data_IF_785870131678
#
_entry.id   IF_785870131678
#
_cell.length_a   1.000
_cell.length_b   1.000
_cell.length_c   1.000
_cell.angle_alpha   90.00
_cell.angle_beta   90.00
_cell.angle_gamma   90.00
#
_symmetry.space_group_name_H-M   'P 1'
#
loop_
_entity.id
_entity.type
_entity.pdbx_description
1 polymer ?
#
# COMPACT_ATOMS: atom_id res chain seq x y z
N UNK A 1 -37.18 40.70 -38.75
CA UNK A 1 -36.55 41.07 -37.49
C UNK A 1 -37.46 40.38 -36.30
N UNK A 2 -37.31 39.62 -36.03
CA UNK A 2 -37.85 38.68 -34.56
C UNK A 2 -38.41 39.65 -33.78
N UNK A 3 -39.33 39.08 -33.64
CA UNK A 3 -39.91 40.26 -32.30
C UNK A 3 -39.60 39.87 -30.82
N UNK A 4 -39.91 41.08 -29.94
CA UNK A 4 -39.21 41.61 -28.49
C UNK A 4 -39.72 40.53 -27.80
N UNK A 5 -41.09 39.83 -28.04
CA UNK A 5 -41.78 38.54 -27.25
C UNK A 5 -41.31 37.52 -27.61
N UNK A 6 -41.18 37.15 -28.88
CA UNK A 6 -40.60 35.79 -29.36
C UNK A 6 -39.15 35.52 -29.08
N UNK A 7 -38.35 36.74 -28.45
CA UNK A 7 -36.77 36.27 -28.24
C UNK A 7 -37.22 36.08 -26.55
N UNK A 8 -37.59 36.95 -25.62
CA UNK A 8 -38.02 36.01 -24.64
C UNK A 8 -38.87 35.04 -24.30
N UNK A 9 -39.51 34.79 -25.10
CA UNK A 9 -40.77 33.06 -24.93
C UNK A 9 -39.17 31.98 -25.09
N UNK A 10 -38.46 32.03 -26.30
CA UNK A 10 -37.20 31.45 -26.54
C UNK A 10 -36.46 31.05 -25.28
N UNK A 11 -35.63 32.60 -25.29
CA UNK A 11 -35.01 32.42 -24.07
C UNK A 11 -35.33 31.36 -22.53
N UNK A 12 -36.90 31.53 -22.51
CA UNK A 12 -37.13 31.29 -21.47
C UNK A 12 -37.63 29.44 -21.61
N UNK A 13 -37.56 28.82 -22.70
CA UNK A 13 -37.81 27.93 -22.65
C UNK A 13 -36.65 27.22 -22.76
N UNK A 14 -35.42 28.05 -23.61
CA UNK A 14 -33.99 27.19 -23.61
C UNK A 14 -33.01 27.49 -21.64
N UNK A 15 -33.41 28.40 -20.93
CA UNK A 15 -32.78 28.31 -19.62
C UNK A 15 -34.05 27.48 -19.08
N UNK A 16 -35.00 27.08 -19.05
CA UNK A 16 -35.40 25.85 -18.30
C UNK A 16 -35.22 24.64 -18.78
N UNK A 17 -34.78 24.71 -20.14
CA UNK A 17 -34.26 23.08 -20.74
C UNK A 17 -33.29 22.97 -20.01
N UNK A 18 -32.05 24.18 -20.01
CA UNK A 18 -30.80 23.99 -19.37
C UNK A 18 -30.56 23.74 -17.75
N UNK A 19 -31.28 24.18 -17.21
CA UNK A 19 -32.06 23.91 -15.85
C UNK A 19 -31.91 22.65 -15.69
N UNK A 20 -33.25 22.34 -16.61
CA UNK A 20 -33.81 20.65 -15.98
C UNK A 20 -32.78 19.80 -16.29
N UNK A 21 -31.53 20.05 -17.66
CA UNK A 21 -30.81 19.12 -17.91
C UNK A 21 -29.19 19.30 -17.20
N UNK A 22 -28.95 20.66 -16.47
CA UNK A 22 -27.99 20.58 -15.52
C UNK A 22 -28.29 19.75 -14.13
N UNK A 23 -29.80 19.77 -13.51
CA UNK A 23 -30.22 19.67 -12.48
C UNK A 23 -30.43 18.02 -12.37
N UNK A 24 -30.65 17.20 -13.41
CA UNK A 24 -31.15 15.94 -14.23
C UNK A 24 -29.37 15.21 -13.53
N UNK A 25 -28.38 15.25 -13.97
CA UNK A 25 -27.23 14.51 -13.38
C UNK A 25 -26.80 14.38 -11.98
N UNK A 26 -27.16 15.76 -11.42
CA UNK A 26 -26.81 15.51 -9.76
C UNK A 26 -28.08 14.65 -9.21
N UNK A 27 -28.98 13.92 -9.85
CA UNK A 27 -29.88 13.43 -8.92
C UNK A 27 -30.04 11.97 -9.66
N UNK A 28 -29.20 11.63 -10.57
CA UNK A 28 -28.51 10.35 -11.12
C UNK A 28 -27.59 9.51 -10.24
N UNK A 29 -27.11 10.17 -9.13
CA UNK A 29 -26.08 9.42 -8.53
C UNK A 29 -26.74 8.50 -7.13
N UNK A 30 -28.17 8.23 -7.48
CA UNK A 30 -28.48 7.74 -6.27
C UNK A 30 -29.44 5.94 -6.82
N UNK A 31 -28.85 6.08 -8.01
CA UNK A 31 -29.66 4.39 -8.41
C UNK A 31 -28.55 3.26 -7.36
N UNK A 32 -29.49 2.76 -6.67
CA UNK A 32 -28.87 1.74 -5.73
C UNK A 32 -27.95 0.71 -6.57
N UNK A 33 -26.78 0.43 -6.33
CA UNK A 33 -25.58 -0.36 -6.54
C UNK A 33 -26.07 -1.91 -6.38
N UNK A 34 -26.64 -2.90 -7.69
CA UNK A 34 -26.97 -4.14 -7.35
C UNK A 34 -26.22 -5.19 -6.63
N UNK A 35 -24.74 -4.59 -6.76
CA UNK A 35 -23.57 -5.41 -5.96
C UNK A 35 -23.15 -4.69 -4.67
N UNK A 36 -23.71 -3.95 -4.39
CA UNK A 36 -23.48 -3.44 -2.68
C UNK A 36 -24.92 -3.73 -1.89
N UNK A 37 -24.97 -4.52 -1.45
CA UNK A 37 -26.65 -5.19 -0.86
C UNK A 37 -25.75 -5.29 0.81
N UNK A 38 -24.87 -5.36 1.45
CA UNK A 38 -24.67 -6.26 1.94
C UNK A 38 -24.61 -4.54 3.72
N UNK A 39 -24.68 -4.60 4.40
CA UNK A 39 -24.42 -4.18 5.93
C UNK A 39 -24.90 -2.38 5.32
N UNK A 40 -25.92 -2.36 4.62
CA UNK A 40 -26.62 -1.24 4.19
C UNK A 40 -25.80 -0.23 3.27
N UNK A 41 -24.80 -1.06 2.66
CA UNK A 41 -23.95 -0.32 1.53
C UNK A 41 -24.49 0.64 0.36
N UNK A 42 -25.56 0.77 0.37
CA UNK A 42 -26.43 1.67 -0.35
C UNK A 42 -26.79 2.14 -0.03
N UNK A 43 -27.20 3.17 1.62
CA UNK A 43 -27.30 4.11 2.26
C UNK A 43 -26.46 5.37 2.03
N UNK A 44 -25.58 5.20 2.18
CA UNK A 44 -24.28 6.18 1.57
C UNK A 44 -23.01 5.61 1.48
N UNK A 45 -22.03 6.50 0.93
CA UNK A 45 -20.73 6.07 0.47
C UNK A 45 -19.63 5.46 1.67
N UNK A 46 -20.53 6.24 2.97
CA UNK A 46 -19.40 5.51 3.73
C UNK A 46 -20.24 4.81 4.65
N UNK A 47 -21.32 3.92 4.31
CA UNK A 47 -21.70 2.60 4.71
C UNK A 47 -21.35 1.32 3.52
N UNK A 48 -21.31 2.20 2.27
CA UNK A 48 -20.55 1.13 1.05
C UNK A 48 -18.81 1.43 1.65
N UNK A 49 -18.38 2.40 2.02
CA UNK A 49 -17.02 1.93 2.37
C UNK A 49 -17.13 0.86 3.70
N UNK A 50 -17.57 0.92 4.50
CA UNK A 50 -17.95 -0.10 5.97
C UNK A 50 -18.43 -1.49 5.29
N UNK A 51 -19.38 -1.28 4.56
CA UNK A 51 -19.51 -2.68 3.77
C UNK A 51 -18.03 -3.56 3.32
N UNK A 52 -17.15 -2.55 2.41
CA UNK A 52 -15.89 -3.02 1.76
C UNK A 52 -14.96 -3.56 2.98
N UNK A 53 -15.25 -2.23 4.02
CA UNK A 53 -13.80 -2.43 4.87
C UNK A 53 -14.38 -4.24 5.65
N UNK A 54 -15.31 -4.50 5.81
CA UNK A 54 -15.94 -5.59 7.01
C UNK A 54 -15.65 -6.95 6.02
N UNK A 55 -14.97 -6.50 4.49
CA UNK A 55 -14.69 -8.42 3.65
C UNK A 55 -13.34 -7.96 3.64
N UNK A 56 -12.88 -6.93 3.97
CA UNK A 56 -11.41 -6.79 3.44
C UNK A 56 -10.34 -6.44 4.40
N UNK A 57 -10.86 -6.47 5.18
CA UNK A 57 -10.22 -5.89 6.99
C UNK A 57 -10.43 -6.69 8.03
N UNK A 58 -12.07 -6.51 8.30
CA UNK A 58 -12.84 -7.05 9.35
C UNK A 58 -12.98 -8.37 9.41
N UNK A 59 -13.29 -9.20 8.49
CA UNK A 59 -13.56 -10.57 7.85
C UNK A 59 -12.29 -10.90 6.50
N UNK A 60 -11.01 -10.18 6.66
CA UNK A 60 -10.48 -10.64 5.86
C UNK A 60 -9.15 -11.59 5.34
N UNK A 61 -9.68 -12.20 6.54
CA UNK A 61 -8.76 -13.32 6.89
C UNK A 61 -9.43 -14.93 6.72
N UNK A 62 -10.86 -14.47 6.85
CA UNK A 62 -11.73 -15.59 6.16
C UNK A 62 -12.27 -15.64 5.26
N UNK A 63 -12.03 -14.32 4.05
CA UNK A 63 -12.54 -13.92 2.90
C UNK A 63 -11.86 -14.20 1.90
N UNK A 64 -10.38 -14.20 2.69
CA UNK A 64 -8.68 -14.43 2.03
C UNK A 64 -8.02 -13.13 1.53
N UNK A 65 -8.46 -12.14 1.67
CA UNK A 65 -7.37 -10.98 1.49
C UNK A 65 -6.26 -10.61 2.71
N UNK A 66 -6.17 -11.43 3.60
CA UNK A 66 -5.24 -11.11 4.65
C UNK A 66 -4.83 -12.81 5.08
N UNK A 67 -3.74 -13.01 5.21
CA UNK A 67 -3.00 -14.51 5.55
C UNK A 67 -3.11 -14.47 7.04
N UNK A 68 -3.27 -15.73 7.59
CA UNK A 68 -3.37 -15.85 9.05
C UNK A 68 -2.09 -15.51 9.76
N UNK A 69 -1.08 -15.23 9.17
CA UNK A 69 0.44 -14.59 9.91
C UNK A 69 0.18 -13.22 10.22
N UNK A 70 0.22 -12.75 11.34
CA UNK A 70 -0.15 -11.22 11.81
C UNK A 70 0.77 -10.81 12.36
N UNK A 71 2.24 -11.61 12.61
CA UNK A 71 3.56 -10.91 13.16
C UNK A 71 3.20 -10.14 14.33
N UNK A 72 2.42 -11.09 15.66
CA UNK A 72 2.09 -10.35 16.41
C UNK A 72 0.35 -10.01 16.67
N UNK A 73 0.50 -8.50 17.23
CA UNK A 73 -1.12 -7.69 17.45
C UNK A 73 -1.36 -7.14 15.94
N UNK A 74 -1.16 -7.39 14.88
CA UNK A 74 -1.15 -6.61 13.70
C UNK A 74 -2.21 -7.15 13.27
N UNK A 75 -2.86 -6.81 11.90
CA UNK A 75 -3.60 -7.54 10.91
C UNK A 75 -2.92 -8.74 10.23
N UNK A 76 -3.41 -9.68 9.73
CA UNK A 76 -2.77 -10.71 8.56
C UNK A 76 -1.58 -9.67 7.74
N UNK A 77 -1.15 -10.27 7.29
CA UNK A 77 -0.03 -9.77 5.90
C UNK A 77 -0.90 -9.55 5.27
N UNK A 78 -1.41 -8.84 4.09
CA UNK A 78 -2.40 -8.48 2.97
C UNK A 78 -2.02 -9.41 1.95
N UNK A 79 -2.37 -10.18 1.19
CA UNK A 79 -2.13 -11.22 -0.21
C UNK A 79 -2.26 -9.94 -1.28
N UNK A 80 -1.57 -9.70 -2.75
CA UNK A 80 -1.44 -9.10 -3.45
C UNK A 80 -3.28 -9.51 -4.08
N UNK A 81 -3.13 -10.90 -4.48
CA UNK A 81 -5.05 -11.29 -4.52
C UNK A 81 -5.48 -12.37 -3.82
N UNK A 82 -7.14 -12.65 -3.55
CA UNK A 82 -7.49 -13.28 -2.66
C UNK A 82 -7.16 -14.75 -3.70
N UNK A 83 -7.38 -14.86 -4.94
CA UNK A 83 -6.96 -15.88 -5.92
C UNK A 83 -5.66 -16.22 -5.93
N UNK A 84 -5.00 -17.56 -5.73
CA UNK A 84 -3.19 -17.82 -5.73
C UNK A 84 -2.69 -17.74 -6.97
N UNK A 85 -4.04 -18.14 -8.36
CA UNK A 85 -3.13 -17.75 -9.63
C UNK A 85 -3.34 -16.51 -10.87
N UNK A 86 -2.00 -15.58 -10.41
CA UNK A 86 -2.22 -14.34 -10.19
C UNK A 86 -0.41 -14.20 -10.88
N UNK A 87 -0.61 -13.40 -12.06
CA UNK A 87 1.06 -13.03 -12.85
C UNK A 87 0.81 -11.81 -13.43
N UNK A 88 1.49 -10.86 -12.89
CA UNK A 88 1.11 -9.38 -13.87
C UNK A 88 2.31 -8.34 -13.38
N UNK A 89 2.94 -8.63 -12.56
CA UNK A 89 3.91 -7.80 -11.31
C UNK A 89 4.56 -9.04 -10.65
N UNK A 90 3.87 -9.45 -9.13
CA UNK A 90 4.49 -10.55 -8.23
C UNK A 90 3.49 -11.56 -9.77
N UNK A 91 4.11 -12.82 -9.28
CA UNK A 91 4.06 -13.88 -10.10
C UNK A 91 2.85 -15.23 -9.17
N UNK A 92 2.93 -14.83 -7.50
CA UNK A 92 1.85 -15.67 -7.54
C UNK A 92 0.89 -14.79 -6.30
N UNK A 93 -0.08 -15.02 -6.41
CA UNK A 93 -1.58 -14.06 -5.75
C UNK A 93 -1.25 -13.71 -4.13
N UNK A 94 -0.27 -14.78 -3.27
CA UNK A 94 -0.37 -14.72 -2.12
C UNK A 94 1.26 -14.29 -1.88
N UNK A 95 2.04 -13.76 -2.96
CA UNK A 95 2.25 -12.62 -2.47
C UNK A 95 1.95 -11.24 -2.03
N UNK A 96 2.85 -10.73 -0.84
CA UNK A 96 2.40 -9.41 -0.48
C UNK A 96 3.39 -8.28 -1.33
N UNK A 97 2.99 -6.98 -1.18
CA UNK A 97 4.32 -6.01 -1.72
C UNK A 97 3.70 -4.51 -0.68
N UNK A 98 4.62 -3.75 -0.84
CA UNK A 98 4.79 -2.50 -0.25
C UNK A 98 3.64 -1.86 -0.53
N UNK A 99 2.84 -2.35 -2.58
CA UNK A 99 2.15 -1.59 -2.71
C UNK A 99 0.66 -2.34 -1.93
N UNK A 100 0.20 -3.23 -1.62
CA UNK A 100 -0.78 -3.61 -0.40
C UNK A 100 -0.42 -3.40 0.71
N UNK A 101 0.90 -3.06 1.39
CA UNK A 101 1.33 -2.90 2.74
C UNK A 101 0.42 -1.01 2.73
N UNK A 102 0.72 -0.67 1.98
CA UNK A 102 0.44 0.98 1.73
C UNK A 102 -1.25 0.79 1.73
N UNK A 103 -1.91 0.04 0.73
CA UNK A 103 -3.50 0.31 0.84
C UNK A 103 -4.50 -0.18 2.42
N UNK A 104 -3.76 -1.17 2.63
CA UNK A 104 -3.99 -1.61 4.57
C UNK A 104 -3.84 -0.14 5.19
N UNK A 105 -2.76 -0.02 5.17
CA UNK A 105 -2.75 1.58 6.60
C UNK A 105 -3.72 2.53 5.44
N UNK A 106 -3.65 2.76 4.49
CA UNK A 106 -4.55 3.90 3.10
C UNK A 106 -5.95 3.65 4.11
N UNK A 107 -6.65 2.10 3.78
CA UNK A 107 -7.83 1.80 4.25
C UNK A 107 -8.62 1.89 5.85
N UNK A 108 -7.57 1.67 6.44
CA UNK A 108 -8.02 1.85 7.97
C UNK A 108 -7.47 3.15 8.25
N UNK A 109 -6.57 3.91 7.88
CA UNK A 109 -6.74 5.23 7.99
C UNK A 109 -8.30 6.28 7.49
N UNK A 110 -8.67 5.76 6.69
CA UNK A 110 -10.28 6.11 5.93
C UNK A 110 -11.19 5.78 7.02
N UNK A 111 -10.99 4.34 7.35
CA UNK A 111 -12.25 4.03 8.37
C UNK A 111 -12.21 4.63 9.87
N UNK A 112 -10.59 4.74 10.19
CA UNK A 112 -10.29 5.51 11.91
C UNK A 112 -11.14 7.03 11.87
N UNK A 113 -11.13 7.75 10.34
CA UNK A 113 -11.73 8.81 10.28
C UNK A 113 -13.32 9.29 10.23
N UNK A 114 -13.80 7.75 9.54
CA UNK A 114 -14.88 7.73 8.89
C UNK A 114 -15.86 8.02 10.63
N UNK A 115 -15.12 6.74 11.22
CA UNK A 115 -15.67 6.63 12.91
C UNK A 115 -15.56 7.85 13.54
N UNK A 116 -14.63 8.66 13.28
CA UNK A 116 -14.36 9.57 14.18
C UNK A 116 -15.23 11.22 13.94
N UNK A 117 -15.77 10.75 12.96
CA UNK A 117 -16.93 11.71 12.07
C UNK A 117 -18.65 11.34 12.36
N UNK A 118 -18.23 10.27 13.18
CA UNK A 118 -19.59 9.55 13.52
C UNK A 118 -20.35 9.01 11.91
N UNK A 119 -19.86 8.48 10.66
CA UNK A 119 -20.24 8.28 10.00
C UNK A 119 -20.19 6.84 9.76
N UNK A 120 -20.17 5.48 10.31
CA UNK A 120 -19.46 4.30 10.46
C UNK A 120 -19.47 3.97 12.04
N UNK A 121 -20.07 2.54 11.87
CA UNK A 121 -19.96 2.85 13.76
C UNK A 121 -18.67 1.78 14.53
N UNK A 122 -17.93 2.60 14.86
CA UNK A 122 -16.67 2.05 15.19
C UNK A 122 -15.69 2.89 16.19
N UNK A 123 -15.56 1.78 17.10
CA UNK A 123 -14.57 2.63 18.02
C UNK A 123 -12.71 2.02 17.92
N UNK A 124 -12.61 1.27 17.24
CA UNK A 124 -11.41 0.79 16.86
C UNK A 124 -10.25 1.74 16.53
N UNK A 125 -8.94 1.66 16.61
CA UNK A 125 -7.89 2.70 16.08
C UNK A 125 -7.24 1.78 15.36
N UNK A 126 -7.84 1.39 14.13
CA UNK A 126 -7.01 0.14 12.97
C UNK A 126 -5.79 0.78 11.94
N UNK A 127 -5.49 1.85 12.06
CA UNK A 127 -4.48 2.73 11.61
C UNK A 127 -3.27 2.21 12.62
N UNK A 128 -3.11 2.07 14.08
CA UNK A 128 -2.17 1.49 14.46
C UNK A 128 -1.51 0.25 14.17
N UNK A 129 -2.85 -0.59 13.61
CA UNK A 129 -2.38 -1.71 13.97
C UNK A 129 -1.80 -2.27 12.59
N UNK A 130 -2.62 -1.84 11.39
CA UNK A 130 -2.27 -1.34 9.89
C UNK A 130 -1.02 -0.83 10.09
N UNK A 131 -0.23 -0.27 10.76
CA UNK A 131 1.12 0.49 10.34
C UNK A 131 1.98 -0.42 11.44
N UNK A 132 1.66 -1.36 12.42
CA UNK A 132 2.32 -2.30 12.59
C UNK A 132 2.27 -3.56 11.63
N UNK A 133 1.13 -3.95 10.72
CA UNK A 133 1.59 -4.63 9.74
C UNK A 133 2.46 -4.40 8.37
N UNK A 134 2.51 -3.16 8.16
CA UNK A 134 3.59 -2.73 7.34
C UNK A 134 4.74 -2.70 7.79
N UNK A 135 5.21 -2.33 9.01
CA UNK A 135 6.42 -2.70 9.36
C UNK A 135 6.89 -4.51 9.67
N UNK A 136 5.72 -5.32 8.95
CA UNK A 136 6.62 -6.74 9.12
C UNK A 136 7.31 -6.23 7.54
N UNK A 137 7.29 -5.80 6.72
CA UNK A 137 8.11 -5.93 4.94
C UNK A 137 8.91 -4.77 5.66
N UNK A 138 9.26 -3.65 6.58
CA UNK A 138 10.75 -3.48 7.04
C UNK A 138 11.77 -4.24 7.32
N UNK A 139 12.58 -5.03 6.95
CA UNK A 139 13.63 -5.71 7.20
C UNK A 139 14.57 -4.82 8.25
N UNK A 140 15.10 -5.56 8.87
CA UNK A 140 16.14 -5.01 9.84
C UNK A 140 16.17 -3.82 10.90
N UNK A 141 15.28 -3.08 10.65
CA UNK A 141 14.46 -1.90 11.67
C UNK A 141 13.39 -2.46 12.29
N UNK A 142 12.65 -3.56 11.87
CA UNK A 142 11.51 -4.02 12.38
C UNK A 142 11.70 -5.36 12.93
N UNK A 143 11.43 -5.46 14.19
CA UNK A 143 11.46 -6.78 14.82
C UNK A 143 10.17 -7.96 14.98
N UNK A 144 9.25 -7.21 13.75
CA UNK A 144 8.28 -8.18 13.05
C UNK A 144 8.41 -8.41 11.92
N UNK A 145 9.19 -8.12 11.22
CA UNK A 145 9.91 -8.53 9.79
C UNK A 145 10.64 -9.89 10.25
N UNK A 146 10.09 -10.84 9.21
CA UNK A 146 11.67 -11.98 9.08
C UNK A 146 12.79 -11.92 9.00
N UNK A 147 13.47 -13.01 9.72
CA UNK A 147 15.15 -12.95 9.64
C UNK A 147 15.55 -11.42 10.88
N UNK A 148 14.56 -10.86 11.13
CA UNK A 148 15.01 -9.89 12.10
C UNK A 148 16.23 -10.61 13.19
N UNK A 149 17.64 -9.76 13.14
CA UNK A 149 18.85 -10.38 14.11
C UNK A 149 19.69 -11.41 13.31
N UNK A 150 19.19 -12.12 12.05
CA UNK A 150 19.94 -13.15 10.98
C UNK A 150 20.23 -12.06 10.10
N UNK A 151 20.13 -11.03 9.88
CA UNK A 151 21.39 -10.26 9.01
C UNK A 151 21.92 -9.07 9.42
N UNK A 152 22.70 -8.62 9.54
CA UNK A 152 23.82 -7.41 9.81
C UNK A 152 23.26 -6.35 8.55
N UNK A 153 21.98 -5.79 9.46
CA UNK A 153 21.52 -4.39 8.74
C UNK A 153 22.35 -3.29 9.09
N UNK A 154 22.73 -3.40 10.68
CA UNK A 154 23.57 -2.09 11.51
C UNK A 154 24.59 -1.91 10.36
N UNK A 155 25.82 -2.69 9.59
CA UNK A 155 26.79 -2.56 8.95
C UNK A 155 26.78 -1.08 8.18
N UNK A 156 25.53 -1.10 7.13
CA UNK A 156 25.32 0.41 6.61
C UNK A 156 25.59 1.40 7.56
N UNK A 157 24.73 1.39 8.38
CA UNK A 157 24.97 2.50 10.13
C UNK A 157 26.48 2.81 10.15
N UNK A 158 27.02 1.35 10.33
CA UNK A 158 28.14 1.61 10.99
C UNK A 158 29.21 2.01 9.67
N UNK A 159 29.19 2.09 9.05
CA UNK A 159 29.96 2.49 7.67
C UNK A 159 29.62 4.18 7.54
N UNK A 160 28.25 4.59 7.41
CA UNK A 160 27.67 5.73 7.29
C UNK A 160 28.11 6.55 8.52
N UNK A 161 28.23 6.30 9.74
CA UNK A 161 28.82 7.01 10.96
C UNK A 161 30.03 6.73 11.25
N UNK A 162 30.71 6.21 10.23
CA UNK A 162 32.20 5.76 10.17
C UNK A 162 33.07 5.32 11.40
N UNK A 163 31.69 4.54 11.98
CA UNK A 163 32.42 3.77 13.30
C UNK A 163 33.35 2.59 12.83
N UNK A 164 33.61 2.23 11.51
CA UNK A 164 33.78 0.87 10.79
C UNK A 164 35.03 1.91 9.99
N UNK A 165 35.35 3.25 9.97
CA UNK A 165 36.32 3.73 8.81
C UNK A 165 35.32 4.58 7.76
N UNK A 166 35.72 5.43 7.71
CA UNK A 166 34.69 6.90 6.64
C UNK A 166 34.93 6.37 5.25
N UNK A 167 35.04 4.96 4.40
CA UNK A 167 34.81 4.92 3.31
C UNK A 167 33.59 5.83 2.47
N UNK A 168 32.64 6.05 3.22
CA UNK A 168 31.47 6.58 2.54
C UNK A 168 30.64 4.82 2.24
N UNK A 169 29.54 4.93 2.02
CA UNK A 169 28.67 4.46 1.45
C UNK A 169 28.30 4.52 0.38
N UNK A 170 28.63 3.84 -0.90
CA UNK A 170 28.84 3.52 -2.25
C UNK A 170 28.38 2.45 -2.95
N UNK A 171 27.99 2.20 -4.28
CA UNK A 171 27.84 1.09 -5.11
C UNK A 171 28.90 1.42 -6.39
N UNK A 172 29.34 -0.20 -6.38
CA UNK A 172 29.73 -0.53 -7.57
C UNK A 172 29.41 -0.23 -8.98
N UNK A 173 29.55 -0.01 -10.19
CA UNK A 173 29.15 0.28 -11.31
C UNK A 173 28.78 -1.15 -12.03
N UNK A 174 27.40 -1.38 -12.51
CA UNK A 174 27.72 -1.98 -13.67
C UNK A 174 26.43 -1.52 -14.78
N UNK A 175 26.63 -1.76 -16.12
CA UNK A 175 25.43 -1.97 -16.64
C UNK A 175 24.49 -2.65 -16.49
N UNK A 176 23.25 -1.74 -17.25
CA UNK A 176 22.35 -2.36 -17.52
C UNK A 176 22.31 -3.66 -19.12
N UNK A 177 21.76 -4.56 -19.07
CA UNK A 177 21.50 -5.86 -20.48
C UNK A 177 20.64 -5.48 -20.88
N UNK A 178 20.47 -5.40 -22.20
CA UNK A 178 19.54 -5.02 -22.56
C UNK A 178 18.61 -6.09 -22.86
N UNK A 179 18.95 -7.64 -22.79
CA UNK A 179 18.17 -8.62 -22.73
C UNK A 179 18.41 -9.74 -21.48
N UNK A 180 17.70 -10.77 -21.10
CA UNK A 180 18.42 -11.76 -20.09
C UNK A 180 19.33 -12.24 -20.11
N UNK A 181 19.34 -12.85 -21.21
CA UNK A 181 20.30 -14.08 -21.64
C UNK A 181 21.94 -12.86 -21.56
N UNK A 182 22.20 -11.75 -21.69
CA UNK A 182 23.05 -10.96 -21.44
C UNK A 182 24.09 -10.67 -19.88
N UNK A 183 23.09 -11.28 -18.96
CA UNK A 183 23.49 -11.63 -17.62
C UNK A 183 24.36 -13.02 -17.65
N UNK A 184 24.75 -13.25 -16.34
CA UNK A 184 26.09 -12.04 -15.65
C UNK A 184 26.69 -10.97 -16.19
N UNK A 185 26.36 -9.44 -15.88
CA UNK A 185 27.38 -8.63 -16.76
C UNK A 185 28.76 -8.61 -15.68
N UNK A 186 29.38 -7.77 -16.39
CA UNK A 186 30.68 -7.81 -16.23
C UNK A 186 30.77 -6.68 -15.34
N UNK A 187 31.43 -6.32 -14.07
CA UNK A 187 31.45 -5.04 -13.29
C UNK A 187 32.88 -3.82 -13.89
N UNK A 188 31.73 -3.01 -14.04
CA UNK A 188 32.96 -1.90 -15.42
C UNK A 188 33.74 -1.71 -14.46
N UNK A 189 34.59 -0.72 -14.87
CA UNK A 189 35.46 0.55 -14.22
C UNK A 189 34.77 1.83 -14.18
N UNK A 190 33.73 1.56 -13.32
CA UNK A 190 33.33 2.57 -13.18
C UNK A 190 33.89 3.25 -11.92
N UNK A 191 33.94 5.05 -11.43
CA UNK A 191 34.38 5.68 -10.26
C UNK A 191 32.99 5.29 -9.11
N UNK A 192 33.51 5.64 -8.03
CA UNK A 192 32.93 5.58 -6.74
C UNK A 192 31.35 6.61 -6.77
N UNK A 193 30.12 5.46 -6.78
CA UNK A 193 29.38 6.25 -6.43
C UNK A 193 28.31 6.68 -5.10
N UNK A 194 29.09 7.34 -4.69
CA UNK A 194 28.85 7.66 -3.10
C UNK A 194 27.69 8.34 -2.56
N UNK A 195 27.02 7.64 -1.49
CA UNK A 195 25.73 7.79 -1.06
C UNK A 195 25.59 9.89 -0.46
N UNK A 196 25.61 10.72 -0.75
CA UNK A 196 25.76 12.05 -0.16
C UNK A 196 25.29 12.19 0.88
N UNK A 197 23.96 11.91 1.42
CA UNK A 197 22.92 11.46 2.24
C UNK A 197 23.47 10.77 3.18
N UNK A 198 24.12 9.52 3.17
CA UNK A 198 24.71 8.49 4.44
C UNK A 198 24.73 9.37 5.64
N UNK A 199 25.43 10.34 5.77
CA UNK A 199 25.95 10.57 7.49
C UNK A 199 24.85 11.41 7.98
N UNK A 200 23.78 12.47 6.89
CA UNK A 200 23.12 13.17 7.55
C UNK A 200 21.75 11.84 8.31
N UNK A 201 21.47 11.01 7.51
CA UNK A 201 20.57 9.89 7.68
C UNK A 201 21.34 8.98 9.25
N UNK A 202 22.12 8.72 8.74
CA UNK A 202 22.94 7.93 10.09
C UNK A 202 23.01 9.03 11.64
N UNK A 203 23.40 10.22 11.45
CA UNK A 203 22.72 10.97 12.60
C UNK A 203 21.76 11.29 12.68
N UNK A 204 20.63 11.59 12.40
CA UNK A 204 19.00 11.76 12.38
C UNK A 204 18.82 10.72 13.24
N UNK A 205 19.42 9.06 12.90
CA UNK A 205 18.69 7.87 13.54
C UNK A 205 19.62 7.33 13.86
N UNK A 206 20.35 8.09 14.82
CA UNK A 206 21.77 7.34 15.66
C UNK A 206 20.98 6.68 16.61
N UNK A 207 21.13 5.22 17.06
CA UNK A 207 20.76 4.19 17.77
C UNK A 207 19.96 3.57 16.92
N UNK A 208 19.74 3.42 15.91
CA UNK A 208 18.56 2.19 15.09
C UNK A 208 19.79 1.21 14.53
N UNK A 209 19.23 -0.08 13.97
CA UNK A 209 19.72 -1.04 13.59
C UNK A 209 19.60 -1.53 12.33
N UNK A 210 18.81 -0.72 11.52
CA UNK A 210 18.55 -1.01 10.15
C UNK A 210 17.63 0.10 9.69
N UNK A 211 17.76 0.11 7.83
CA UNK A 211 17.08 0.94 7.39
C UNK A 211 15.02 1.12 7.40
N UNK A 212 14.82 2.17 7.83
CA UNK A 212 13.07 2.06 7.54
C UNK A 212 12.72 2.34 6.34
N UNK A 213 12.83 1.25 5.23
CA UNK A 213 12.62 0.85 3.51
C UNK A 213 11.58 -0.21 4.01
N UNK A 214 10.34 -0.22 3.12
CA UNK A 214 9.95 -1.67 2.91
C UNK A 214 10.64 -2.03 1.87
N UNK A 215 10.71 -3.50 1.93
CA UNK A 215 10.84 -4.21 0.74
C UNK A 215 9.95 -4.42 -0.19
N UNK A 216 9.72 -4.04 -1.42
CA UNK A 216 8.69 -4.34 -2.19
C UNK A 216 8.00 -5.53 -2.65
N UNK A 217 8.76 -6.66 -1.99
CA UNK A 217 7.84 -8.13 -2.34
C UNK A 217 7.86 -8.84 -1.24
N UNK A 218 6.70 -9.97 -0.85
CA UNK A 218 7.46 -10.96 0.23
C UNK A 218 6.51 -11.87 -0.05
N UNK A 219 6.96 -13.16 0.49
CA UNK A 219 6.44 -14.15 -0.08
C UNK A 219 5.82 -14.84 0.86
N UNK A 220 4.62 -14.13 1.58
CA UNK A 220 3.94 -14.31 2.75
C UNK A 220 3.69 -15.86 3.50
N UNK A 221 3.47 -16.84 2.70
CA UNK A 221 3.10 -18.52 2.47
C UNK A 221 4.58 -19.02 2.91
N UNK A 222 5.37 -18.78 2.21
CA UNK A 222 6.85 -19.78 1.87
C UNK A 222 6.83 -20.34 0.41
N UNK A 223 6.23 -20.16 0.12
CA UNK A 223 5.21 -20.76 -1.12
C UNK A 223 6.75 -21.07 -2.10
N UNK A 224 7.46 -20.13 -2.42
CA UNK A 224 9.07 -20.62 -2.72
C UNK A 224 10.12 -21.42 -2.10
N UNK A 225 9.82 -21.83 -0.93
CA UNK A 225 10.85 -22.05 0.17
C UNK A 225 11.90 -21.61 0.83
N UNK A 226 11.76 -20.42 0.39
CA UNK A 226 13.48 -19.68 0.92
C UNK A 226 13.46 -19.16 2.55
N UNK A 227 12.21 -19.64 3.21
CA UNK A 227 12.13 -18.91 4.37
C UNK A 227 12.55 -20.20 5.74
N UNK A 228 13.21 -20.99 5.24
CA UNK A 228 13.55 -22.25 5.66
C UNK A 228 12.37 -23.45 6.33
N UNK A 229 11.13 -23.02 5.42
CA UNK A 229 9.96 -23.97 5.41
C UNK A 229 8.85 -23.97 6.67
N UNK A 230 8.59 -22.88 6.89
CA UNK A 230 8.10 -22.59 7.81
C UNK A 230 6.88 -20.81 7.41
N UNK A 231 5.68 -21.69 6.98
CA UNK A 231 4.54 -20.74 6.13
C UNK A 231 4.26 -19.09 7.25
N UNK A 232 4.63 -18.30 6.69
CA UNK A 232 4.81 -16.82 7.25
C UNK A 232 6.19 -16.37 7.73
N UNK A 233 7.11 -16.80 7.09
CA UNK A 233 8.53 -16.95 7.89
C UNK A 233 9.22 -15.95 6.02
N UNK A 234 8.32 -15.11 5.78
CA UNK A 234 9.22 -14.56 4.22
C UNK A 234 8.32 -13.38 4.23
#
# INVERSE_FOLDING_TARGET
MISKKTKAITAGILTAAMSASAVMPAFSASAANSFATENGANESFAKMFESLYDDVITNGQKNGYLSKNTNGASFGIPYHGVETLIVEAPDYGHESTSEAMSYITWICAMHDVLASKNLISSTSKDLEKAWKTTEALIPGWSTEAYGYGDVEYDTFWDIASGKVGDKGIKADALSECPQPQDYPDKQEKGGDAFNPIAKDMASAYSGTDGYYLMHWLADVDDWYGFGGGTPGAG
#
